data_IF_117170210213
#
_entry.id   IF_117170210213
#
_cell.length_a   1.000
_cell.length_b   1.000
_cell.length_c   1.000
_cell.angle_alpha   90.00
_cell.angle_beta   90.00
_cell.angle_gamma   90.00
#
_symmetry.space_group_name_H-M   'P 1'
#
loop_
_entity.id
_entity.type
_entity.pdbx_description
1 polymer ?
#
# COMPACT_ATOMS: atom_id res chain seq x y z
N UNK A 1 19.12 40.82 30.14
CA UNK A 1 19.11 41.22 28.42
C UNK A 1 19.75 40.21 27.68
N UNK A 2 19.13 38.89 27.55
CA UNK A 2 20.16 38.15 26.43
C UNK A 2 20.58 38.76 25.05
N UNK A 3 21.89 38.93 24.75
CA UNK A 3 22.54 39.15 23.27
C UNK A 3 22.11 38.37 22.37
N UNK A 4 21.67 39.14 21.27
CA UNK A 4 21.11 38.56 20.08
C UNK A 4 22.05 38.44 18.87
N UNK A 5 23.79 37.44 19.22
CA UNK A 5 24.22 37.17 18.11
C UNK A 5 23.96 36.21 17.60
N UNK A 6 23.08 36.30 16.50
CA UNK A 6 23.25 36.15 15.30
C UNK A 6 22.40 36.21 14.16
N UNK A 7 22.81 37.23 13.08
CA UNK A 7 22.15 37.64 12.29
C UNK A 7 21.68 37.02 10.79
N UNK A 8 20.36 36.48 10.82
CA UNK A 8 20.11 35.60 9.60
C UNK A 8 20.32 34.37 9.99
N UNK A 9 20.14 33.57 11.25
CA UNK A 9 19.79 32.13 11.78
C UNK A 9 18.27 32.22 12.12
N UNK A 10 17.88 31.28 11.81
CA UNK A 10 16.37 30.52 12.04
C UNK A 10 16.71 29.90 13.53
N UNK A 11 16.30 30.16 14.55
CA UNK A 11 16.42 29.61 16.20
C UNK A 11 16.09 28.16 15.55
N UNK A 12 17.06 27.26 15.64
CA UNK A 12 16.30 25.52 15.62
C UNK A 12 15.03 25.22 16.60
N UNK A 13 14.15 25.14 16.51
CA UNK A 13 13.05 25.54 17.18
C UNK A 13 12.60 23.68 18.06
N UNK A 14 13.55 23.23 17.10
CA UNK A 14 13.82 21.69 18.26
C UNK A 14 14.68 20.69 17.62
N UNK A 15 15.09 20.03 18.01
CA UNK A 15 16.52 19.49 17.63
C UNK A 15 16.07 17.82 17.63
N UNK A 16 14.71 17.94 17.87
CA UNK A 16 14.60 16.04 18.01
C UNK A 16 13.76 15.84 16.78
N UNK A 17 14.67 14.72 16.34
CA UNK A 17 14.91 14.10 15.03
C UNK A 17 13.57 13.19 15.32
N UNK A 18 12.22 13.97 14.28
CA UNK A 18 10.81 13.75 13.96
C UNK A 18 10.87 12.57 13.18
N UNK A 19 10.14 11.18 13.34
CA UNK A 19 10.81 10.21 12.32
C UNK A 19 9.78 10.29 11.07
N UNK A 20 8.65 11.50 11.37
CA UNK A 20 7.25 11.80 10.33
C UNK A 20 8.12 13.00 9.66
N UNK A 21 8.35 13.27 8.38
CA UNK A 21 8.88 14.78 8.00
C UNK A 21 7.77 14.74 7.11
N UNK A 22 7.15 14.46 6.17
CA UNK A 22 6.09 14.40 5.37
C UNK A 22 5.47 13.03 4.62
N UNK A 23 3.89 13.62 4.84
CA UNK A 23 3.39 12.41 4.15
C UNK A 23 2.15 12.99 3.47
N UNK A 24 1.64 12.08 2.20
CA UNK A 24 0.90 12.61 1.25
C UNK A 24 -0.32 11.37 1.42
N UNK A 25 -1.70 12.46 1.57
CA UNK A 25 -2.86 12.15 2.27
C UNK A 25 -4.25 12.31 1.17
N UNK A 26 -4.86 11.50 0.77
CA UNK A 26 -6.15 12.29 -0.02
C UNK A 26 -7.03 12.89 1.39
N UNK A 27 -7.67 14.69 1.18
CA UNK A 27 -8.72 14.72 1.69
C UNK A 27 -9.25 14.00 2.84
N UNK A 28 -10.21 13.15 2.50
CA UNK A 28 -10.79 12.56 3.13
C UNK A 28 -9.60 11.74 4.39
N UNK A 29 -8.79 11.02 4.10
CA UNK A 29 -7.81 10.48 4.93
C UNK A 29 -7.46 11.21 6.10
N UNK A 30 -7.07 12.99 5.72
CA UNK A 30 -6.20 13.73 6.95
C UNK A 30 -7.03 13.93 7.44
N UNK A 31 -8.60 13.88 6.84
CA UNK A 31 -9.87 14.68 7.54
C UNK A 31 -9.64 13.53 9.24
N UNK A 32 -9.68 12.27 8.67
CA UNK A 32 -10.54 11.64 9.57
C UNK A 32 -9.28 11.03 10.20
N UNK A 33 -7.72 11.34 10.34
CA UNK A 33 -6.54 11.29 10.80
C UNK A 33 -6.88 12.55 11.74
N UNK A 34 -7.26 13.91 11.43
CA UNK A 34 -7.25 14.42 12.51
C UNK A 34 -8.57 14.37 13.71
N UNK A 35 -9.97 13.71 13.58
CA UNK A 35 -10.74 13.69 14.03
C UNK A 35 -9.96 12.46 15.22
N UNK A 36 -9.23 11.37 14.51
CA UNK A 36 -8.50 10.21 15.26
C UNK A 36 -7.88 11.08 16.30
N UNK A 37 -7.00 12.21 16.04
CA UNK A 37 -5.79 12.45 16.94
C UNK A 37 -6.48 13.37 18.18
N UNK A 38 -7.62 14.30 17.72
CA UNK A 38 -8.46 14.60 18.35
C UNK A 38 -9.30 13.99 19.70
N UNK A 39 -9.47 12.71 19.18
CA UNK A 39 -10.24 11.73 20.25
C UNK A 39 -9.04 11.43 21.25
N UNK A 40 -7.84 11.44 20.72
CA UNK A 40 -6.77 10.91 21.66
C UNK A 40 -6.34 12.15 22.64
N UNK A 41 -7.08 13.30 22.60
CA UNK A 41 -6.08 14.72 23.09
C UNK A 41 -4.68 15.04 22.67
N UNK A 42 -4.57 14.77 21.16
CA UNK A 42 -3.28 14.64 20.45
C UNK A 42 -3.19 15.50 19.79
N UNK A 43 -2.05 16.01 18.81
CA UNK A 43 -2.05 16.80 17.26
C UNK A 43 -1.73 15.59 16.65
N UNK A 44 -2.00 16.16 15.30
CA UNK A 44 -2.11 15.35 14.54
C UNK A 44 -0.54 14.73 14.13
N UNK A 45 0.66 15.54 14.13
CA UNK A 45 1.54 14.95 13.97
C UNK A 45 2.02 14.25 14.81
N UNK A 46 2.00 14.37 16.35
CA UNK A 46 1.92 13.29 17.45
C UNK A 46 1.49 11.95 17.04
N UNK A 47 -0.01 12.20 17.18
CA UNK A 47 -0.74 11.05 16.53
C UNK A 47 0.49 10.33 15.09
N UNK A 48 0.42 10.83 14.10
CA UNK A 48 1.39 10.29 13.04
C UNK A 48 2.62 9.25 14.10
N UNK A 49 3.57 10.35 14.58
CA UNK A 49 4.46 9.63 14.68
C UNK A 49 4.29 8.33 15.63
N UNK A 50 3.17 8.27 16.98
CA UNK A 50 2.70 7.16 17.59
C UNK A 50 2.53 6.03 16.43
N UNK A 51 1.80 5.91 15.13
CA UNK A 51 1.69 5.24 14.47
C UNK A 51 2.52 4.14 13.70
N UNK A 52 3.90 5.50 13.66
CA UNK A 52 4.75 4.79 12.57
C UNK A 52 5.64 4.42 14.01
N UNK A 53 5.66 4.56 14.96
CA UNK A 53 6.77 4.18 16.03
C UNK A 53 6.21 2.48 16.40
N UNK A 54 4.34 2.79 16.41
CA UNK A 54 3.78 1.24 16.59
C UNK A 54 3.68 -0.08 15.13
N UNK A 55 4.04 0.53 14.29
CA UNK A 55 4.37 -0.16 13.14
C UNK A 55 5.94 -0.18 12.75
N UNK A 56 6.22 -1.54 13.57
CA UNK A 56 7.45 -2.11 13.13
C UNK A 56 8.06 -2.03 12.31
N UNK A 57 7.46 -2.06 10.60
CA UNK A 57 7.72 -2.19 9.27
C UNK A 57 6.90 -1.61 8.71
N UNK A 58 7.45 0.31 8.13
CA UNK A 58 7.32 0.93 7.32
C UNK A 58 7.11 0.70 6.07
N UNK A 59 6.85 -0.36 5.46
CA UNK A 59 6.91 -0.76 4.16
C UNK A 59 5.99 -0.43 3.12
N UNK A 60 6.30 0.51 2.50
CA UNK A 60 5.63 0.48 1.00
C UNK A 60 5.46 -0.77 0.47
N UNK A 61 5.81 -1.67 0.24
CA UNK A 61 5.83 -2.84 0.01
C UNK A 61 5.09 -4.27 0.48
N UNK A 62 4.33 -3.66 1.37
CA UNK A 62 3.79 -4.78 2.13
C UNK A 62 2.61 -5.32 1.52
N UNK A 63 3.08 -6.53 0.77
CA UNK A 63 1.71 -7.58 0.38
C UNK A 63 1.08 -6.98 1.02
N UNK A 64 -0.56 -7.20 0.49
CA UNK A 64 -1.89 -6.83 1.25
C UNK A 64 -2.17 -8.25 1.53
N UNK A 65 -1.82 -8.77 2.60
CA UNK A 65 -2.01 -10.10 3.43
C UNK A 65 -4.03 -9.69 3.09
N UNK A 66 -4.49 -11.21 2.87
CA UNK A 66 -5.86 -10.98 2.81
C UNK A 66 -6.80 -10.81 4.31
N UNK A 67 -6.66 -9.79 4.86
CA UNK A 67 -8.02 -9.82 5.97
C UNK A 67 -8.75 -10.59 6.13
N UNK A 68 -8.68 -11.66 6.90
CA UNK A 68 -9.55 -12.62 7.18
C UNK A 68 -10.66 -11.99 7.70
N UNK A 69 -11.07 -11.55 7.03
CA UNK A 69 -12.82 -11.00 7.15
C UNK A 69 -13.86 -12.45 7.01
N UNK A 70 -13.91 -13.12 8.17
CA UNK A 70 -14.72 -14.24 8.44
C UNK A 70 -15.93 -13.63 8.69
N UNK A 71 -17.38 -14.33 7.93
CA UNK A 71 -18.56 -14.05 8.11
C UNK A 71 -19.13 -12.86 7.32
N UNK A 72 -20.09 -12.49 6.78
CA UNK A 72 -21.33 -13.12 5.87
C UNK A 72 -22.03 -12.93 4.63
N UNK A 73 -21.98 -14.39 4.09
CA UNK A 73 -23.53 -14.61 2.58
C UNK A 73 -23.39 -14.29 1.59
N UNK A 74 -23.44 -14.60 0.61
CA UNK A 74 -23.86 -14.92 -0.40
C UNK A 74 -24.93 -13.48 -1.07
N UNK A 75 -25.29 -13.23 -2.79
CA UNK A 75 -25.75 -13.88 -3.85
C UNK A 75 -25.06 -13.42 -4.65
N UNK A 76 -24.35 -13.80 -5.76
CA UNK A 76 -24.46 -13.88 -6.97
C UNK A 76 -24.32 -14.67 -7.85
N UNK A 77 -24.72 -15.90 -8.47
CA UNK A 77 -24.23 -16.89 -9.36
C UNK A 77 -24.46 -15.89 -10.84
N UNK A 78 -23.49 -15.37 -11.33
CA UNK A 78 -23.43 -15.77 -12.98
C UNK A 78 -22.23 -16.02 -13.26
N UNK A 79 -22.75 -17.80 -14.22
CA UNK A 79 -21.93 -18.19 -15.21
C UNK A 79 -20.83 -17.75 -15.68
N UNK A 80 -19.76 -18.44 -15.64
CA UNK A 80 -18.35 -18.93 -16.00
C UNK A 80 -17.81 -19.82 -15.88
N UNK A 81 -17.89 -20.56 -17.39
CA UNK A 81 -17.16 -22.24 -17.32
C UNK A 81 -15.82 -22.17 -16.67
N UNK A 82 -16.18 -23.52 -15.21
CA UNK A 82 -14.96 -23.36 -14.47
C UNK A 82 -13.50 -23.64 -14.82
N UNK A 83 -13.35 -23.71 -16.48
CA UNK A 83 -12.16 -24.43 -16.70
C UNK A 83 -11.24 -23.07 -17.35
N UNK A 84 -12.01 -21.73 -17.78
CA UNK A 84 -11.51 -20.59 -18.03
C UNK A 84 -10.79 -20.10 -16.51
N UNK A 85 -11.32 -20.38 -15.53
CA UNK A 85 -10.83 -19.64 -14.17
C UNK A 85 -9.76 -20.49 -13.97
N UNK A 86 -9.64 -21.84 -13.96
CA UNK A 86 -8.40 -22.45 -13.53
C UNK A 86 -6.87 -22.16 -14.42
N UNK A 87 -7.30 -21.83 -15.94
CA UNK A 87 -6.48 -21.72 -16.47
C UNK A 87 -5.62 -20.08 -16.59
N UNK A 88 -6.34 -19.05 -15.70
CA UNK A 88 -6.21 -17.57 -15.64
C UNK A 88 -5.14 -17.94 -14.06
N UNK A 89 -5.66 -18.67 -13.24
CA UNK A 89 -4.83 -19.05 -12.48
C UNK A 89 -3.52 -19.94 -12.21
N UNK A 90 -3.51 -20.80 -13.26
CA UNK A 90 -2.38 -21.33 -13.85
C UNK A 90 -1.39 -20.47 -13.95
N UNK A 91 -1.92 -19.28 -15.20
CA UNK A 91 -0.92 -18.41 -15.75
C UNK A 91 -0.48 -18.03 -14.58
N UNK A 92 -1.05 -17.11 -13.87
CA UNK A 92 -0.33 -16.36 -12.32
C UNK A 92 0.74 -16.91 -11.49
N UNK A 93 0.60 -18.42 -11.51
CA UNK A 93 1.20 -19.59 -10.63
C UNK A 93 2.58 -19.57 -11.53
N UNK A 94 2.64 -19.39 -12.76
CA UNK A 94 3.49 -19.62 -13.43
C UNK A 94 4.35 -18.48 -14.11
N UNK A 95 3.85 -17.61 -13.76
CA UNK A 95 4.26 -15.73 -13.86
C UNK A 95 5.04 -15.53 -12.68
N UNK A 96 4.89 -16.23 -11.44
CA UNK A 96 5.17 -16.12 -10.26
C UNK A 96 6.99 -16.88 -9.99
N UNK A 97 6.49 -17.99 -10.58
CA UNK A 97 7.87 -18.74 -10.81
C UNK A 97 8.43 -18.29 -11.69
N UNK A 98 8.59 -17.28 -12.56
CA UNK A 98 9.58 -16.75 -13.29
C UNK A 98 9.77 -15.42 -12.76
N UNK A 99 9.62 -15.42 -11.42
CA UNK A 99 10.46 -14.57 -10.87
C UNK A 99 10.70 -12.79 -11.44
N UNK A 100 9.71 -12.75 -12.84
CA UNK A 100 9.78 -11.12 -13.30
C UNK A 100 9.14 -10.60 -12.77
N UNK A 101 9.92 -9.13 -12.76
CA UNK A 101 9.33 -7.73 -12.25
C UNK A 101 7.80 -7.43 -12.79
N UNK A 102 6.66 -6.94 -12.89
CA UNK A 102 5.64 -6.79 -13.41
C UNK A 102 6.20 -5.75 -14.77
N UNK A 103 7.25 -5.00 -14.74
CA UNK A 103 7.39 -3.77 -15.77
C UNK A 103 8.39 -4.45 -16.48
N UNK A 104 8.80 -5.73 -16.14
CA UNK A 104 10.42 -6.01 -16.86
C UNK A 104 10.26 -6.62 -18.52
N UNK A 105 10.36 -6.77 -19.28
CA UNK A 105 9.84 -7.16 -20.73
C UNK A 105 9.89 -8.09 -21.02
N UNK A 106 10.36 -9.21 -20.41
CA UNK A 106 10.22 -11.05 -20.31
C UNK A 106 9.32 -10.95 -19.39
N UNK A 107 8.28 -10.74 -19.09
CA UNK A 107 7.06 -10.51 -18.15
C UNK A 107 6.05 -10.18 -18.85
N UNK A 108 5.99 -9.21 -19.94
CA UNK A 108 5.18 -9.03 -20.67
C UNK A 108 5.06 -9.21 -21.60
N UNK A 109 5.87 -10.46 -22.58
CA UNK A 109 6.32 -11.21 -23.85
C UNK A 109 5.89 -12.72 -23.00
N UNK A 110 6.08 -13.07 -22.04
CA UNK A 110 5.90 -14.33 -21.09
C UNK A 110 3.72 -13.74 -20.91
N UNK A 111 3.20 -12.86 -20.46
CA UNK A 111 1.76 -12.77 -20.58
C UNK A 111 1.20 -12.75 -21.76
N UNK A 112 1.51 -12.26 -23.11
CA UNK A 112 0.97 -11.84 -24.22
C UNK A 112 1.23 -13.51 -24.78
N UNK A 113 2.28 -14.38 -24.40
CA UNK A 113 2.58 -15.52 -24.60
C UNK A 113 1.55 -16.84 -24.40
N UNK A 114 0.88 -16.45 -22.92
CA UNK A 114 0.19 -17.38 -22.13
C UNK A 114 -1.55 -17.49 -22.38
N UNK A 115 -1.89 -15.70 -22.50
CA UNK A 115 -2.93 -15.24 -23.10
C UNK A 115 -3.35 -15.79 -24.36
N UNK A 116 -2.50 -15.77 -25.23
CA UNK A 116 -2.67 -16.84 -26.14
C UNK A 116 -2.71 -18.01 -26.52
N UNK A 117 -2.23 -18.74 -25.37
CA UNK A 117 -2.44 -20.36 -25.49
C UNK A 117 -3.57 -20.83 -24.65
N UNK A 118 -4.42 -19.62 -23.53
CA UNK A 118 -5.16 -19.86 -23.53
C UNK A 118 -6.58 -19.77 -24.32
N UNK A 119 -6.63 -18.65 -25.26
CA UNK A 119 -7.16 -18.14 -26.29
C UNK A 119 -7.39 -19.44 -26.95
N UNK A 120 -6.19 -20.10 -27.56
CA UNK A 120 -5.99 -21.11 -28.53
C UNK A 120 -6.54 -22.46 -27.86
N UNK A 121 -7.11 -22.56 -26.41
CA UNK A 121 -7.40 -23.75 -25.65
C UNK A 121 -9.19 -23.82 -25.59
N UNK A 122 -9.49 -22.37 -25.81
CA UNK A 122 -11.02 -22.47 -25.86
C UNK A 122 -11.37 -21.66 -27.06
N UNK A 123 -10.46 -21.56 -28.06
CA UNK A 123 -11.27 -22.04 -29.69
C UNK A 123 -11.33 -23.52 -30.24
#
# INVERSE_FOLDING_TARGET
MLKRDIQGKFALKDDDYRQVRSVRLTDETWKALGIAAECLGMTRSDYLEQVIRGNANPSITREKEPVDQAKTTAVELATTPPTVVTLEALRDQVLLQLKLGKQAPGYKAALKALNHFIAALSS
#
